data_IF_630955306273
#
_entry.id   IF_630955306273
#
_cell.length_a   1.000
_cell.length_b   1.000
_cell.length_c   1.000
_cell.angle_alpha   90.00
_cell.angle_beta   90.00
_cell.angle_gamma   90.00
#
_symmetry.space_group_name_H-M   'P 1'
#
loop_
_entity.id
_entity.type
_entity.pdbx_description
1 polymer ?
#
# COMPACT_ATOMS: atom_id res chain seq x y z
N UNK A 1 17.16 15.46 12.93
CA UNK A 1 16.39 14.38 11.74
C UNK A 1 15.60 13.53 12.95
N UNK A 2 14.36 13.20 12.87
CA UNK A 2 13.26 12.76 14.26
C UNK A 2 12.60 11.66 13.19
N UNK A 3 13.34 10.43 12.52
CA UNK A 3 12.70 9.20 12.28
C UNK A 3 11.72 8.95 13.25
N UNK A 4 10.48 7.80 12.58
CA UNK A 4 9.50 7.61 12.96
C UNK A 4 9.91 6.62 14.08
N UNK A 5 9.48 6.21 15.20
CA UNK A 5 9.74 4.98 16.53
C UNK A 5 9.56 4.10 15.82
N UNK A 6 10.07 2.95 16.57
CA UNK A 6 9.71 1.32 16.30
C UNK A 6 8.47 1.06 16.75
N UNK A 7 7.74 1.43 17.52
CA UNK A 7 6.29 0.91 17.22
C UNK A 7 4.92 1.90 16.41
N UNK A 8 5.48 2.86 16.08
CA UNK A 8 5.02 3.77 14.77
C UNK A 8 5.01 3.10 13.56
N UNK A 9 6.82 2.39 13.19
CA UNK A 9 6.97 1.68 11.79
C UNK A 9 6.08 0.41 12.15
N UNK A 10 6.08 -0.13 13.33
CA UNK A 10 5.36 -1.59 12.95
C UNK A 10 3.76 -1.25 13.17
N UNK A 11 3.54 -0.84 13.30
CA UNK A 11 2.30 -0.57 13.15
C UNK A 11 1.55 0.09 11.85
N UNK A 12 2.42 1.18 11.15
CA UNK A 12 2.55 1.23 9.75
C UNK A 12 2.92 -0.16 8.86
N UNK A 13 3.63 -0.46 9.35
CA UNK A 13 3.83 -2.57 8.57
C UNK A 13 2.92 -2.87 8.65
N UNK A 14 2.12 -3.34 9.66
CA UNK A 14 0.66 -4.03 9.98
C UNK A 14 -0.32 -3.78 9.18
N UNK A 15 -0.71 -2.34 9.06
CA UNK A 15 -1.57 -1.41 8.22
C UNK A 15 -0.98 -2.28 6.28
N UNK A 16 0.62 -2.14 6.32
CA UNK A 16 0.96 -2.41 5.11
C UNK A 16 0.52 -3.23 4.66
N UNK A 17 1.08 -4.71 5.55
CA UNK A 17 0.93 -6.04 5.91
C UNK A 17 -0.52 -6.57 5.31
N UNK A 18 -1.88 -6.46 5.55
CA UNK A 18 -2.94 -6.10 6.08
C UNK A 18 -3.51 -6.14 4.60
N UNK A 19 -3.51 -4.62 4.05
CA UNK A 19 -3.85 -3.74 2.77
C UNK A 19 -2.99 -4.20 2.11
N UNK A 20 -2.48 -4.92 1.65
CA UNK A 20 -1.60 -5.81 0.75
C UNK A 20 -1.71 -7.31 0.85
N UNK A 21 -2.92 -7.89 1.98
CA UNK A 21 -3.53 -9.15 1.80
C UNK A 21 -2.32 -10.06 2.31
N UNK A 22 -0.82 -10.22 2.37
CA UNK A 22 -0.23 -11.00 3.29
C UNK A 22 -0.15 -11.69 4.17
N UNK A 23 -0.43 -12.68 4.61
CA UNK A 23 -0.77 -13.47 5.70
C UNK A 23 1.00 -13.58 6.74
N UNK A 24 1.75 -13.83 5.85
CA UNK A 24 3.32 -14.08 6.52
C UNK A 24 3.69 -11.97 6.86
N UNK A 25 3.09 -11.57 6.01
CA UNK A 25 3.92 -9.96 6.61
C UNK A 25 2.96 -9.82 7.86
N UNK A 26 1.74 -10.06 7.67
CA UNK A 26 0.79 -9.76 8.92
C UNK A 26 1.15 -10.13 10.29
N UNK A 27 1.50 -11.79 9.98
CA UNK A 27 1.88 -12.32 11.26
C UNK A 27 2.98 -12.17 11.71
N UNK A 28 4.01 -11.90 10.87
CA UNK A 28 5.65 -11.49 11.00
C UNK A 28 5.66 -9.76 11.76
N UNK A 29 4.88 -8.84 11.75
CA UNK A 29 4.65 -7.32 12.08
C UNK A 29 3.61 -7.51 13.00
N UNK A 30 3.06 -8.07 13.18
CA UNK A 30 1.83 -8.37 14.24
C UNK A 30 2.56 -8.80 15.71
N UNK A 31 3.81 -9.54 15.72
CA UNK A 31 4.57 -10.22 16.93
C UNK A 31 5.96 -8.68 17.04
N UNK A 32 6.08 -8.28 16.19
CA UNK A 32 7.30 -7.07 16.29
C UNK A 32 6.45 -5.60 16.93
N UNK A 33 4.98 -5.50 15.85
CA UNK A 33 4.25 -4.63 16.99
C UNK A 33 3.97 -4.53 18.41
N UNK A 34 3.64 -6.07 19.02
CA UNK A 34 3.32 -5.95 20.17
C UNK A 34 5.27 -6.22 21.21
N UNK A 35 6.01 -6.27 20.30
CA UNK A 35 7.52 -6.26 21.10
C UNK A 35 7.48 -5.10 21.20
N UNK A 36 7.23 -4.23 20.61
CA UNK A 36 7.25 -2.65 20.63
C UNK A 36 6.32 -1.74 21.57
N UNK A 37 5.61 -2.98 22.24
CA UNK A 37 4.84 -2.31 23.24
C UNK A 37 3.18 -1.68 22.49
N UNK A 38 2.72 -2.34 21.44
CA UNK A 38 1.63 -1.98 21.37
C UNK A 38 0.50 -2.24 21.95
N UNK A 39 -0.88 -1.62 22.14
CA UNK A 39 -2.06 -1.77 22.60
C UNK A 39 -2.43 -3.06 21.87
N UNK A 40 -3.68 -3.32 22.15
CA UNK A 40 -4.99 -3.59 21.31
C UNK A 40 -5.79 -2.47 20.60
N UNK A 41 -5.68 -1.34 21.09
CA UNK A 41 -6.40 -0.47 20.49
C UNK A 41 -5.50 0.56 18.99
N UNK A 42 -4.24 0.23 19.54
CA UNK A 42 -2.76 0.90 18.67
C UNK A 42 -3.16 -0.14 17.05
N UNK A 43 -3.20 -1.66 17.35
CA UNK A 43 -3.32 -2.43 16.20
C UNK A 43 -4.46 -2.86 15.68
N UNK A 44 -5.89 -2.45 16.33
CA UNK A 44 -7.37 -2.03 16.08
C UNK A 44 -7.29 -0.64 15.24
N UNK A 45 -6.54 -0.19 15.47
CA UNK A 45 -6.14 1.47 14.42
C UNK A 45 -5.84 1.60 13.48
N UNK A 46 -4.33 0.92 13.40
CA UNK A 46 -3.59 0.38 12.21
C UNK A 46 -4.70 -0.70 11.30
N UNK A 47 -5.25 -1.59 11.78
CA UNK A 47 -6.10 -2.90 10.61
C UNK A 47 -7.13 -1.86 10.26
N UNK A 48 -8.00 -1.47 10.80
CA UNK A 48 -9.04 -0.37 10.76
C UNK A 48 -8.87 0.48 9.59
N UNK A 49 -7.72 1.04 9.28
CA UNK A 49 -7.23 1.95 8.74
C UNK A 49 -6.56 1.02 7.24
N UNK A 50 -6.03 0.37 7.64
CA UNK A 50 -5.64 -0.55 6.23
C UNK A 50 -6.87 -1.02 5.59
N UNK A 51 -8.05 -1.49 6.58
CA UNK A 51 -9.00 -2.08 6.03
C UNK A 51 -9.97 -1.12 5.10
N UNK A 52 -10.46 -0.12 5.73
CA UNK A 52 -10.96 1.21 4.80
C UNK A 52 -10.30 1.49 3.37
N UNK A 53 -9.05 1.78 3.59
CA UNK A 53 -8.11 2.20 2.78
C UNK A 53 -8.31 1.28 1.39
N UNK A 54 -7.79 -0.26 1.49
CA UNK A 54 -8.47 -1.35 0.88
C UNK A 54 -10.11 -1.10 0.09
N UNK A 55 -11.25 -1.25 0.97
CA UNK A 55 -12.60 -1.25 0.67
C UNK A 55 -12.36 -0.42 -0.37
N UNK A 56 -12.26 0.74 -0.11
CA UNK A 56 -12.31 2.19 -0.49
C UNK A 56 -11.67 1.93 -2.12
N UNK A 57 -10.34 1.38 -1.94
CA UNK A 57 -9.82 1.66 -3.40
C UNK A 57 -10.55 0.24 -4.51
N UNK A 58 -10.92 -1.23 -3.82
CA UNK A 58 -11.72 -1.95 -4.22
C UNK A 58 -13.02 -1.22 -4.90
N UNK A 59 -14.21 -0.68 -4.34
CA UNK A 59 -15.21 0.22 -4.72
C UNK A 59 -14.67 1.01 -5.13
N UNK A 60 -13.75 1.36 -5.23
CA UNK A 60 -13.81 3.24 -6.49
C UNK A 60 -13.54 2.34 -7.67
N UNK A 61 -12.11 1.44 -8.11
CA UNK A 61 -11.57 0.53 -9.28
C UNK A 61 -13.06 0.24 -9.87
N UNK A 62 -13.64 -0.28 -8.74
CA UNK A 62 -14.90 -1.19 -9.59
C UNK A 62 -16.08 -0.45 -10.29
N UNK A 63 -16.23 0.96 -9.46
CA UNK A 63 -17.23 2.08 -10.13
C UNK A 63 -16.39 2.54 -11.58
N UNK A 64 -15.50 2.79 -11.46
CA UNK A 64 -14.85 3.17 -12.62
C UNK A 64 -14.77 2.20 -13.87
N UNK A 65 -14.55 1.24 -13.61
CA UNK A 65 -14.88 -0.29 -14.66
C UNK A 65 -16.04 -0.32 -14.95
N UNK A 66 -17.28 -0.01 -14.34
CA UNK A 66 -18.56 0.24 -14.54
C UNK A 66 -19.21 1.28 -15.16
N UNK A 67 -18.14 2.60 -15.38
CA UNK A 67 -18.66 3.90 -15.36
C UNK A 67 -19.66 4.34 -14.66
N UNK A 68 -19.67 4.17 -13.49
CA UNK A 68 -20.18 4.71 -12.68
C UNK A 68 -19.47 6.05 -11.96
N UNK A 69 -19.31 6.76 -12.32
CA UNK A 69 -18.19 8.10 -12.34
C UNK A 69 -19.08 9.39 -11.57
N UNK A 70 -18.89 10.06 -10.31
CA UNK A 70 -17.40 9.90 -10.10
C UNK A 70 -17.40 8.81 -8.97
N UNK A 71 -16.17 8.55 -8.86
CA UNK A 71 -16.09 7.72 -7.60
C UNK A 71 -16.52 8.63 -6.56
N UNK A 72 -16.64 7.94 -5.16
CA UNK A 72 -16.40 9.05 -4.03
C UNK A 72 -15.07 9.63 -3.24
N UNK A 73 -15.30 10.41 -2.94
CA UNK A 73 -13.85 11.48 -2.53
C UNK A 73 -12.87 10.24 -1.50
N UNK A 74 -12.18 9.53 -2.10
CA UNK A 74 -11.31 8.52 -1.26
C UNK A 74 -11.86 7.71 -0.03
N UNK A 75 -11.49 6.87 0.44
CA UNK A 75 -12.04 6.54 2.01
C UNK A 75 -12.27 7.57 2.96
N UNK A 76 -13.46 6.95 3.82
CA UNK A 76 -14.07 8.06 4.62
C UNK A 76 -13.15 7.84 5.97
N UNK A 77 -11.99 7.27 6.01
CA UNK A 77 -11.22 7.49 6.98
C UNK A 77 -10.05 8.54 6.94
N UNK A 78 -10.45 9.91 7.35
CA UNK A 78 -9.89 11.18 7.32
C UNK A 78 -9.68 10.94 8.91
N UNK A 79 -8.57 11.48 9.65
CA UNK A 79 -8.06 11.73 11.10
C UNK A 79 -7.56 12.84 11.21
N UNK A 80 -7.23 13.55 12.08
CA UNK A 80 -6.29 14.78 12.78
C UNK A 80 -5.21 14.39 13.41
N UNK A 81 -5.37 12.74 12.67
CA UNK A 81 -3.88 12.11 13.53
C UNK A 81 -2.64 11.57 12.73
N UNK A 82 -1.50 12.41 13.01
CA UNK A 82 -0.47 11.87 12.44
C UNK A 82 -0.36 10.36 11.81
N UNK A 83 -0.32 9.60 12.83
CA UNK A 83 0.06 8.08 13.10
C UNK A 83 -1.13 7.06 11.95
N UNK A 84 -2.33 7.99 12.27
CA UNK A 84 -3.53 7.67 10.94
C UNK A 84 -3.47 7.81 9.87
N UNK A 85 -2.74 8.89 9.07
CA UNK A 85 -2.71 9.55 7.82
C UNK A 85 -1.66 8.81 7.50
N UNK A 86 -0.15 8.10 8.10
CA UNK A 86 0.72 7.55 7.68
C UNK A 86 0.55 6.23 7.68
N UNK A 87 -0.70 5.37 8.55
CA UNK A 87 -1.08 4.04 7.95
C UNK A 87 -1.68 3.69 7.15
N UNK A 88 -2.77 4.98 6.80
CA UNK A 88 -3.66 5.35 5.42
C UNK A 88 -2.89 5.51 4.34
N UNK A 89 -1.55 6.31 4.24
CA UNK A 89 -0.29 6.21 3.51
C UNK A 89 0.10 4.72 2.79
N UNK A 90 0.60 3.89 4.04
CA UNK A 90 1.38 2.76 4.00
C UNK A 90 0.28 1.69 2.88
N UNK A 91 -1.14 1.85 3.57
CA UNK A 91 -1.87 1.29 2.95
C UNK A 91 -2.10 1.50 1.38
N UNK A 92 -2.33 2.41 1.19
CA UNK A 92 -2.87 3.07 -0.25
C UNK A 92 -1.67 2.74 -1.18
N UNK A 93 -0.64 3.12 -0.89
CA UNK A 93 0.32 1.99 -1.56
C UNK A 93 0.70 0.79 -1.94
N UNK A 94 0.35 -0.08 -0.50
CA UNK A 94 0.37 -1.78 -0.80
C UNK A 94 -1.06 -2.01 -1.67
N UNK A 95 -1.88 -0.85 -2.10
CA UNK A 95 -3.55 -1.51 -3.14
C UNK A 95 -3.23 -0.42 -3.91
N UNK A 96 -1.85 0.06 -4.11
CA UNK A 96 -1.95 1.03 -5.47
C UNK A 96 -2.97 1.98 -5.77
N UNK A 97 -3.41 2.60 -4.72
CA UNK A 97 -4.63 3.60 -5.13
C UNK A 97 -4.41 5.05 -5.21
N UNK A 98 -3.96 5.36 -5.78
CA UNK A 98 -3.72 6.94 -6.77
C UNK A 98 -4.79 7.97 -5.72
N UNK A 99 -5.86 8.08 -6.03
CA UNK A 99 -6.86 8.64 -5.11
C UNK A 99 -6.74 8.60 -3.63
N UNK A 100 -6.91 7.69 -2.78
CA UNK A 100 -6.77 7.73 -1.56
C UNK A 100 -5.18 7.93 -1.18
N UNK A 101 -4.24 7.85 -2.16
CA UNK A 101 -2.82 8.29 -1.46
C UNK A 101 -2.29 9.72 -1.63
N UNK A 102 -3.11 10.52 -3.02
CA UNK A 102 -3.47 12.06 -2.95
C UNK A 102 -4.02 12.35 -1.66
N UNK A 103 -5.16 12.21 -1.09
CA UNK A 103 -6.00 12.67 0.07
C UNK A 103 -5.30 12.30 1.00
N UNK A 104 -4.72 11.29 1.38
CA UNK A 104 -3.74 11.30 2.34
C UNK A 104 -2.22 12.18 2.88
N UNK A 105 -1.87 11.88 1.83
CA UNK A 105 -0.52 13.43 1.41
C UNK A 105 -1.52 14.71 1.70
N UNK A 106 -1.83 14.76 1.43
CA UNK A 106 -2.67 16.86 1.25
C UNK A 106 -2.88 16.63 2.90
N UNK A 107 -3.69 16.03 3.35
CA UNK A 107 -4.27 15.27 5.09
C UNK A 107 -2.68 15.56 6.00
N UNK A 108 -1.86 14.50 5.64
CA UNK A 108 -0.61 14.27 6.18
C UNK A 108 0.44 16.14 5.87
N UNK A 109 0.23 16.08 4.61
CA UNK A 109 1.07 18.13 4.71
C UNK A 109 0.04 18.89 5.56
N UNK A 110 -1.28 18.89 5.73
CA UNK A 110 -2.17 19.73 6.39
C UNK A 110 -1.60 19.98 7.99
N UNK A 111 -1.77 18.37 8.54
CA UNK A 111 -0.85 18.32 9.99
C UNK A 111 0.91 18.66 10.37
N UNK A 112 0.87 19.18 9.16
CA UNK A 112 2.70 19.05 9.06
C UNK A 112 3.71 18.37 8.96
N UNK A 113 2.96 17.02 8.76
CA UNK A 113 4.23 15.82 8.53
C UNK A 113 5.14 16.26 8.11
N UNK A 114 6.27 15.65 8.29
CA UNK A 114 7.52 15.82 7.69
C UNK A 114 7.82 14.64 6.88
N UNK A 115 8.03 15.32 5.38
CA UNK A 115 8.60 14.29 4.15
C UNK A 115 9.29 13.36 5.17
N UNK A 116 10.04 13.26 5.21
CA UNK A 116 11.12 12.03 5.84
C UNK A 116 10.14 11.00 6.70
N UNK A 117 9.18 11.32 7.42
CA UNK A 117 8.48 10.23 7.92
C UNK A 117 7.62 9.53 6.65
N UNK A 118 7.17 10.20 5.56
CA UNK A 118 6.64 9.40 4.22
C UNK A 118 7.56 9.18 3.36
N UNK A 119 8.74 9.77 3.29
CA UNK A 119 9.50 8.62 2.90
C UNK A 119 9.72 7.56 3.77
N UNK A 120 10.64 7.20 4.75
CA UNK A 120 10.11 6.16 5.16
C UNK A 120 9.11 4.97 5.40
N UNK A 121 7.98 5.71 5.21
CA UNK A 121 6.41 4.41 5.03
C UNK A 121 6.37 4.59 3.29
N UNK A 122 7.15 5.06 2.66
CA UNK A 122 7.06 4.83 1.22
C UNK A 122 8.10 3.56 1.14
N UNK A 123 9.54 3.63 1.61
CA UNK A 123 10.27 2.82 2.01
C UNK A 123 10.17 1.53 2.24
N UNK A 124 8.82 1.15 3.17
CA UNK A 124 8.89 0.25 4.12
C UNK A 124 7.49 -0.57 3.06
N UNK A 125 6.64 0.21 2.66
CA UNK A 125 5.51 0.14 1.40
C UNK A 125 6.61 -0.52 0.25
N UNK A 126 7.46 -0.08 -0.30
CA UNK A 126 7.87 -1.12 -1.57
C UNK A 126 8.69 -2.65 -0.67
N UNK A 127 9.01 -2.38 0.34
CA UNK A 127 9.91 -3.56 1.04
C UNK A 127 8.70 -4.44 0.94
N UNK A 128 7.73 -4.49 1.94
CA UNK A 128 6.85 -5.42 2.39
C UNK A 128 5.85 -5.79 0.68
N UNK A 129 6.07 -4.95 -0.19
CA UNK A 129 4.53 -5.47 -1.18
C UNK A 129 5.93 -6.41 -1.89
N UNK A 130 6.79 -6.29 -2.09
CA UNK A 130 8.23 -7.34 -2.82
C UNK A 130 8.09 -8.79 -2.01
N UNK A 131 8.33 -8.86 -0.53
CA UNK A 131 7.97 -9.75 0.30
C UNK A 131 6.81 -10.65 -0.09
N UNK A 132 5.49 -9.71 -0.28
CA UNK A 132 4.28 -10.26 -0.69
C UNK A 132 3.79 -11.01 -1.51
N UNK A 133 4.68 -10.11 -2.44
CA UNK A 133 5.09 -10.92 -4.01
C UNK A 133 5.70 -12.39 -3.77
N UNK A 134 6.68 -12.06 -3.12
CA UNK A 134 7.55 -13.56 -3.04
C UNK A 134 6.66 -14.43 -2.33
N UNK A 135 6.31 -14.14 -1.26
CA UNK A 135 5.68 -15.32 -0.64
C UNK A 135 4.30 -15.86 -1.17
N UNK A 136 3.42 -15.03 -2.43
CA UNK A 136 2.62 -15.88 -2.91
C UNK A 136 3.41 -16.55 -4.10
N UNK A 137 4.26 -16.02 -4.99
CA UNK A 137 5.22 -16.70 -5.71
C UNK A 137 5.55 -17.65 -5.19
N UNK A 138 5.82 -18.06 -4.10
CA UNK A 138 7.15 -18.81 -3.63
C UNK A 138 6.04 -20.59 -3.56
N UNK A 139 4.63 -20.06 -3.53
CA UNK A 139 3.54 -20.98 -3.54
C UNK A 139 3.22 -21.86 -5.55
N UNK A 140 4.32 -21.34 -6.25
CA UNK A 140 4.06 -21.66 -7.56
C UNK A 140 4.78 -22.76 -7.87
N UNK A 141 6.24 -22.86 -6.61
CA UNK A 141 7.08 -23.93 -6.80
C UNK A 141 8.29 -23.74 -7.80
N UNK A 142 9.06 -24.15 -7.78
CA UNK A 142 10.31 -23.45 -8.28
C UNK A 142 9.95 -23.37 -10.45
N UNK A 143 9.74 -22.11 -10.86
CA UNK A 143 9.23 -22.27 -12.20
C UNK A 143 10.35 -22.09 -12.92
N UNK A 144 10.46 -23.38 -13.83
CA UNK A 144 11.17 -23.53 -14.90
C UNK A 144 11.29 -22.13 -16.03
N UNK A 145 12.13 -21.65 -16.18
CA UNK A 145 12.48 -20.15 -16.81
C UNK A 145 12.01 -20.57 -17.74
N UNK A 146 11.29 -18.98 -18.28
CA UNK A 146 10.35 -19.15 -19.70
C UNK A 146 11.71 -19.18 -20.70
N UNK A 147 11.12 -20.14 -21.58
CA UNK A 147 12.08 -20.27 -22.81
C UNK A 147 12.43 -19.25 -23.32
N UNK A 148 13.53 -19.07 -23.97
CA UNK A 148 13.75 -17.14 -24.38
C UNK A 148 12.49 -17.14 -25.32
N UNK A 149 11.86 -16.23 -25.29
CA UNK A 149 10.58 -16.26 -26.44
C UNK A 149 11.82 -15.37 -27.59
N UNK A 150 11.73 -16.17 -28.88
CA UNK A 150 11.94 -15.67 -30.31
C UNK A 150 10.98 -14.06 -30.03
N UNK A 151 11.76 -13.21 -30.08
CA UNK A 151 11.49 -11.37 -30.41
C UNK A 151 9.78 -11.60 -30.85
N UNK A 152 8.69 -11.06 -30.23
CA UNK A 152 7.99 -10.65 -31.11
C UNK A 152 8.45 -9.70 -32.14
N UNK A 153 9.12 -9.74 -33.34
CA UNK A 153 9.16 -8.26 -34.28
C UNK A 153 8.16 -7.41 -34.34
N UNK A 154 8.33 -6.28 -33.86
CA UNK A 154 7.76 -5.34 -34.30
C UNK A 154 7.13 -5.32 -35.76
N UNK A 155 6.07 -5.63 -36.19
CA UNK A 155 5.39 -4.99 -37.48
C UNK A 155 6.37 -3.61 -37.34
N UNK A 156 7.00 -3.33 -38.34
CA UNK A 156 7.41 -1.95 -38.99
C UNK A 156 6.05 -1.37 -39.16
N UNK A 157 5.61 -0.48 -38.83
CA UNK A 157 4.48 0.66 -39.52
C UNK A 157 4.68 1.05 -40.43
N UNK A 158 4.29 0.70 -41.73
CA UNK A 158 4.67 1.33 -43.72
C UNK A 158 4.70 2.99 -43.24
N UNK A 159 5.83 3.43 -43.55
CA UNK A 159 6.08 4.86 -44.17
C UNK A 159 5.31 4.73 -45.43
N UNK A 160 4.86 5.72 -45.50
CA UNK A 160 3.29 5.81 -46.56
C UNK A 160 3.01 6.91 -46.83
N UNK A 161 3.09 8.28 -47.09
CA UNK A 161 2.81 9.52 -47.86
C UNK A 161 1.16 9.89 -48.06
N UNK A 162 0.79 10.75 -47.77
CA UNK A 162 0.25 11.83 -48.48
C UNK A 162 -0.31 12.92 -47.24
#
# INVERSE_FOLDING_TARGET
MMSLTMLEKELVAVAISVAAGCRPCTTYHLAEVKRAGATGADIEKAVAGAVCVRTSATEGMGRHALGLEPAPDGCGCGTTDMLAELIAIGASLAVNCTANLDKHLAAARALGVPQEHIDEVAALAAMIRSKAVHHVEKHLGDRAAPAPTAGCALVAAPAGCC
#
